data_IF_994036210123
#
_entry.id   IF_994036210123
#
_cell.length_a   1.000
_cell.length_b   1.000
_cell.length_c   1.000
_cell.angle_alpha   90.00
_cell.angle_beta   90.00
_cell.angle_gamma   90.00
#
_symmetry.space_group_name_H-M   'P 1'
#
loop_
_entity.id
_entity.type
_entity.pdbx_description
1 polymer ?
#
# COMPACT_ATOMS: atom_id res chain seq x y z
N UNK A 1 6.12 -24.77 21.36
CA UNK A 1 7.09 -23.98 20.31
C UNK A 1 7.40 -22.44 20.05
N UNK A 2 8.30 -21.27 20.19
CA UNK A 2 7.55 -19.81 20.03
C UNK A 2 7.86 -19.60 18.52
N UNK A 3 6.46 -19.45 18.47
CA UNK A 3 6.09 -18.72 17.22
C UNK A 3 6.21 -16.93 17.38
N UNK A 4 6.56 -15.95 15.94
CA UNK A 4 6.24 -14.78 16.14
C UNK A 4 5.70 -14.27 14.41
N UNK A 5 4.76 -13.68 13.96
CA UNK A 5 4.61 -12.92 12.84
C UNK A 5 5.33 -11.13 12.69
N UNK A 6 6.86 -11.76 12.58
CA UNK A 6 7.88 -10.60 12.73
C UNK A 6 8.51 -10.91 11.24
N UNK A 7 8.31 -11.37 10.11
CA UNK A 7 9.06 -11.22 8.70
C UNK A 7 8.30 -11.26 7.49
N UNK A 8 8.15 -10.51 6.86
CA UNK A 8 7.98 -10.40 5.51
C UNK A 8 8.61 -11.64 4.21
N UNK A 9 7.84 -11.27 2.97
CA UNK A 9 8.55 -12.47 2.20
C UNK A 9 9.98 -12.83 2.40
N UNK A 10 10.84 -13.69 1.79
CA UNK A 10 12.06 -13.72 1.77
C UNK A 10 12.99 -13.79 3.37
N UNK A 11 11.41 -14.26 4.41
CA UNK A 11 12.34 -13.81 5.74
C UNK A 11 12.64 -12.48 6.46
N UNK A 12 12.70 -11.02 5.59
CA UNK A 12 12.85 -10.11 5.90
C UNK A 12 12.04 -9.55 6.80
N UNK A 13 12.65 -8.30 7.31
CA UNK A 13 11.87 -8.32 8.85
C UNK A 13 11.04 -6.36 8.04
N UNK A 14 11.55 -5.68 7.11
CA UNK A 14 11.38 -4.55 6.46
C UNK A 14 10.94 -4.63 5.43
N UNK A 15 9.41 -3.55 4.91
CA UNK A 15 8.90 -3.75 3.83
C UNK A 15 8.92 -1.69 3.68
N UNK A 16 8.65 -1.88 2.38
CA UNK A 16 8.64 -0.22 2.09
C UNK A 16 7.30 -0.42 0.49
N UNK A 17 6.42 0.90 0.78
CA UNK A 17 5.94 1.15 0.15
C UNK A 17 5.11 2.09 0.10
N UNK A 18 4.60 2.62 -0.80
CA UNK A 18 4.27 4.53 -1.42
C UNK A 18 3.09 4.41 -1.92
N UNK A 19 2.73 5.62 -1.91
CA UNK A 19 1.21 6.24 -2.64
C UNK A 19 0.85 7.48 -2.98
N UNK A 20 0.77 7.43 -4.14
CA UNK A 20 0.18 8.56 -5.00
C UNK A 20 -1.06 8.98 -5.52
N UNK A 21 -1.71 9.97 -4.85
CA UNK A 21 -3.03 10.65 -5.33
C UNK A 21 -3.16 11.26 -6.56
N UNK A 22 -4.39 11.38 -7.24
CA UNK A 22 -4.77 12.13 -8.31
C UNK A 22 -4.46 11.91 -9.94
N UNK A 23 -3.51 10.81 -10.54
CA UNK A 23 -4.16 10.51 -11.78
C UNK A 23 -3.43 11.53 -12.33
N UNK A 24 -2.29 12.39 -12.31
CA UNK A 24 -1.86 13.79 -12.71
C UNK A 24 -0.76 13.22 -13.80
N UNK A 25 -0.60 14.27 -14.48
CA UNK A 25 0.26 14.22 -15.47
C UNK A 25 1.42 13.91 -15.59
N UNK A 26 2.07 14.01 -14.00
CA UNK A 26 3.32 14.16 -13.54
C UNK A 26 3.60 12.88 -13.51
N UNK A 27 2.54 12.10 -13.06
CA UNK A 27 2.98 10.50 -12.97
C UNK A 27 3.63 9.77 -13.55
N UNK A 28 3.72 10.41 -15.21
CA UNK A 28 4.74 9.51 -16.04
C UNK A 28 6.02 9.48 -15.42
N UNK A 29 6.17 10.85 -15.12
CA UNK A 29 7.83 11.20 -14.31
C UNK A 29 7.97 10.04 -13.61
N UNK A 30 7.30 10.09 -12.36
CA UNK A 30 7.28 9.89 -11.11
C UNK A 30 7.19 8.31 -11.74
N UNK A 31 6.25 7.60 -11.71
CA UNK A 31 6.77 6.18 -12.59
C UNK A 31 7.82 5.25 -13.13
N UNK A 32 8.50 6.51 -13.77
CA UNK A 32 9.69 6.20 -14.23
C UNK A 32 10.87 6.08 -13.47
N UNK A 33 10.98 6.77 -12.76
CA UNK A 33 12.19 7.16 -11.68
C UNK A 33 11.53 5.86 -10.39
N UNK A 34 10.59 5.66 -9.70
CA UNK A 34 10.15 4.44 -9.17
C UNK A 34 10.48 3.16 -9.67
N UNK A 35 10.70 3.26 -11.00
CA UNK A 35 10.92 1.71 -11.59
C UNK A 35 12.60 2.03 -11.89
N UNK A 36 13.18 3.01 -12.04
CA UNK A 36 14.84 3.49 -12.04
C UNK A 36 15.50 2.83 -11.11
N UNK A 37 14.53 2.52 -9.49
CA UNK A 37 14.82 2.12 -8.44
C UNK A 37 14.29 1.25 -8.17
N UNK A 38 13.76 0.58 -8.88
CA UNK A 38 12.88 -0.89 -8.29
C UNK A 38 12.11 -0.86 -6.92
N UNK A 39 11.59 0.51 -7.21
CA UNK A 39 10.84 0.92 -5.79
C UNK A 39 9.19 0.58 -6.51
N UNK A 40 8.17 0.00 -6.06
CA UNK A 40 7.23 -0.45 -6.18
C UNK A 40 6.21 0.74 -5.40
N UNK A 41 4.45 1.16 -5.98
CA UNK A 41 3.99 1.93 -5.40
C UNK A 41 2.08 2.03 -5.93
N UNK A 42 1.44 2.30 -4.94
CA UNK A 42 -0.44 2.54 -5.03
C UNK A 42 -0.49 3.86 -5.40
N UNK A 43 -1.42 3.70 -7.04
CA UNK A 43 -2.04 5.06 -7.57
C UNK A 43 -2.97 5.10 -7.32
N UNK A 44 -3.89 6.53 -6.62
CA UNK A 44 -5.02 6.57 -6.22
C UNK A 44 -5.40 7.05 -7.03
N UNK A 45 -6.80 6.99 -8.13
CA UNK A 45 -6.82 7.77 -9.31
C UNK A 45 -8.60 7.87 -9.23
N UNK A 46 -8.71 8.81 -9.67
CA UNK A 46 -10.45 9.67 -9.62
C UNK A 46 -10.87 9.52 -11.29
N UNK A 47 -11.29 8.31 -11.43
CA UNK A 47 -11.88 8.25 -12.65
C UNK A 47 -12.68 9.23 -13.54
N UNK A 48 -13.12 9.65 -12.71
CA UNK A 48 -13.92 10.93 -13.09
C UNK A 48 -12.96 12.82 -13.69
N UNK A 49 -11.74 12.33 -13.54
CA UNK A 49 -10.77 13.11 -13.81
C UNK A 49 -9.70 12.53 -15.01
N UNK A 50 -9.71 11.50 -14.96
CA UNK A 50 -8.99 10.94 -16.15
C UNK A 50 -9.10 11.93 -17.38
N UNK A 51 -8.30 11.72 -18.53
CA UNK A 51 -8.25 12.71 -19.74
C UNK A 51 -8.87 14.00 -19.86
N UNK A 52 -8.79 14.54 -18.81
CA UNK A 52 -8.61 16.33 -18.41
C UNK A 52 -7.25 16.49 -18.70
N UNK A 53 -7.59 17.84 -18.87
CA UNK A 53 -6.22 18.90 -19.05
C UNK A 53 -5.23 18.65 -17.42
N UNK A 54 -4.08 17.95 -17.71
CA UNK A 54 -3.64 18.00 -16.58
C UNK A 54 -3.40 16.75 -15.57
N UNK A 55 -4.31 16.01 -16.20
CA UNK A 55 -4.39 14.46 -16.19
C UNK A 55 -3.83 13.13 -16.56
N UNK A 56 -3.91 12.07 -16.27
CA UNK A 56 -3.32 11.19 -17.36
C UNK A 56 -4.62 10.39 -18.21
N UNK A 57 -4.44 9.87 -19.47
CA UNK A 57 -5.21 9.67 -20.26
C UNK A 57 -5.64 8.16 -19.66
N UNK A 58 -7.06 7.74 -19.77
CA UNK A 58 -7.45 6.26 -19.44
C UNK A 58 -6.96 5.37 -20.52
N UNK A 59 -6.65 5.68 -21.59
CA UNK A 59 -6.02 4.72 -22.40
C UNK A 59 -4.07 4.38 -22.26
N UNK A 60 -3.56 5.46 -21.25
CA UNK A 60 -2.44 4.82 -20.95
C UNK A 60 -2.16 4.33 -19.54
N UNK A 61 -3.13 3.89 -18.68
CA UNK A 61 -3.52 3.82 -17.17
C UNK A 61 -2.97 2.62 -17.59
N UNK A 62 -3.33 1.21 -17.85
CA UNK A 62 -3.14 0.16 -17.87
C UNK A 62 -1.09 -0.01 -18.46
N UNK A 63 -0.72 0.51 -18.88
CA UNK A 63 0.61 0.63 -19.38
C UNK A 63 1.20 1.78 -18.56
N UNK A 64 1.26 2.47 -18.39
CA UNK A 64 1.91 3.17 -17.43
C UNK A 64 2.02 3.18 -16.17
N UNK A 65 0.76 2.28 -15.31
CA UNK A 65 0.89 1.80 -13.61
C UNK A 65 1.66 0.30 -14.09
N UNK A 66 1.81 0.12 -15.20
CA UNK A 66 2.24 -1.69 -15.24
C UNK A 66 3.41 -2.01 -13.85
N UNK A 67 3.08 -2.72 -12.91
CA UNK A 67 3.99 -2.91 -12.14
C UNK A 67 3.73 -2.32 -10.67
N UNK A 68 2.97 -1.12 -10.41
CA UNK A 68 2.52 -0.90 -9.68
C UNK A 68 0.92 -0.97 -9.22
N UNK A 69 0.46 -0.45 -8.59
CA UNK A 69 -1.21 -0.96 -7.65
C UNK A 69 -2.15 0.27 -8.88
N UNK A 70 -3.07 0.19 -8.94
CA UNK A 70 -4.38 1.17 -9.11
C UNK A 70 -5.04 1.28 -8.39
N UNK A 71 -5.73 1.79 -7.59
CA UNK A 71 -6.19 1.76 -6.28
C UNK A 71 -7.76 3.28 -6.36
N UNK A 72 -8.36 3.08 -5.76
CA UNK A 72 -9.62 4.17 -5.90
C UNK A 72 -9.48 5.16 -5.06
N UNK A 73 -9.97 6.70 -5.41
CA UNK A 73 -10.12 7.76 -5.41
C UNK A 73 -11.17 8.48 -5.13
N UNK A 74 -12.67 7.94 -5.57
CA UNK A 74 -13.52 8.40 -5.81
C UNK A 74 -13.49 9.00 -7.12
N UNK A 75 -14.73 9.17 -8.19
CA UNK A 75 -15.50 9.54 -8.99
C UNK A 75 -14.63 11.03 -9.32
N UNK A 76 -15.24 11.76 -8.69
CA UNK A 76 -14.94 13.11 -8.24
C UNK A 76 -14.40 13.82 -7.28
N UNK A 77 -13.76 13.06 -6.40
CA UNK A 77 -13.04 13.59 -5.64
C UNK A 77 -14.04 14.78 -4.21
N UNK A 78 -15.18 14.13 -3.50
CA UNK A 78 -15.66 14.96 -2.70
C UNK A 78 -15.03 14.38 -0.96
N UNK A 79 -15.77 15.54 -0.41
CA UNK A 79 -15.71 15.47 1.46
C UNK A 79 -16.47 14.13 1.31
N UNK A 80 -16.46 13.05 1.59
CA UNK A 80 -17.12 11.86 2.14
C UNK A 80 -17.91 12.03 3.25
N UNK A 81 -17.19 12.87 4.27
CA UNK A 81 -17.90 12.82 5.94
C UNK A 81 -19.01 13.72 5.70
N UNK A 82 -19.58 14.57 4.60
CA UNK A 82 -20.17 15.74 4.14
C UNK A 82 -21.43 15.05 2.85
N UNK A 83 -20.92 13.79 2.37
CA UNK A 83 -21.71 13.37 1.31
C UNK A 83 -22.36 12.16 2.00
N UNK A 84 -23.87 12.34 1.78
CA UNK A 84 -25.17 11.39 1.90
C UNK A 84 -24.31 9.98 1.31
N UNK A 85 -25.09 8.94 2.08
CA UNK A 85 -24.98 7.06 1.83
C UNK A 85 -25.01 6.92 0.27
N UNK A 86 -25.94 7.49 -0.05
CA UNK A 86 -26.08 6.64 -1.28
C UNK A 86 -25.49 7.33 -2.51
N UNK A 87 -24.78 8.78 -2.44
CA UNK A 87 -23.49 9.37 -2.93
C UNK A 87 -22.08 8.31 -2.55
N UNK A 88 -22.15 8.45 -1.22
CA UNK A 88 -20.64 7.54 -1.06
C UNK A 88 -20.72 6.64 -1.50
N UNK A 89 -21.40 5.40 -1.95
CA UNK A 89 -21.42 4.16 -2.41
C UNK A 89 -21.15 4.56 -3.88
N UNK A 90 -22.02 5.85 -4.56
CA UNK A 90 -22.27 5.68 -5.92
C UNK A 90 -20.66 5.81 -6.09
N UNK A 91 -20.16 7.52 -5.64
CA UNK A 91 -18.64 7.57 -5.79
C UNK A 91 -17.24 6.46 -5.42
N UNK A 92 -17.67 5.16 -4.90
CA UNK A 92 -16.89 4.50 -4.47
C UNK A 92 -16.92 3.39 -5.93
N UNK A 93 -17.95 3.25 -5.61
CA UNK A 93 -18.80 1.79 -6.64
C UNK A 93 -18.20 2.34 -8.04
N UNK A 94 -18.89 3.63 -8.70
CA UNK A 94 -18.23 3.92 -10.01
C UNK A 94 -17.30 4.55 -10.39
N UNK A 95 -16.52 4.46 -9.97
CA UNK A 95 -15.17 4.78 -9.16
C UNK A 95 -14.27 3.66 -9.86
N UNK A 96 -14.40 2.30 -8.97
CA UNK A 96 -14.42 1.18 -8.98
C UNK A 96 -14.32 0.17 -10.14
N UNK A 97 -15.40 0.20 -10.79
CA UNK A 97 -15.86 -0.01 -12.18
C UNK A 97 -15.25 0.00 -13.46
N UNK A 98 -14.69 1.75 -12.98
CA UNK A 98 -14.45 2.49 -14.27
C UNK A 98 -12.50 2.06 -14.41
N UNK A 99 -12.02 2.08 -13.38
CA UNK A 99 -10.76 1.65 -13.19
C UNK A 99 -10.68 0.19 -13.38
N UNK A 100 -11.58 -0.70 -12.97
CA UNK A 100 -11.42 -2.30 -12.92
C UNK A 100 -11.65 -2.64 -14.61
N UNK A 101 -12.23 -1.81 -15.33
CA UNK A 101 -12.64 -2.03 -16.61
C UNK A 101 -10.83 -1.43 -17.27
N UNK A 102 -10.19 -0.68 -17.21
CA UNK A 102 -9.25 -0.60 -17.67
C UNK A 102 -7.97 -1.54 -17.31
N UNK A 103 -8.18 -1.94 -16.18
CA UNK A 103 -6.71 -2.77 -15.67
C UNK A 103 -6.85 -3.81 -15.83
N UNK A 104 -8.50 -4.65 -15.82
CA UNK A 104 -8.88 -5.85 -15.89
C UNK A 104 -8.40 -6.75 -14.55
N UNK A 105 -8.37 -6.30 -13.57
CA UNK A 105 -8.03 -6.46 -11.91
C UNK A 105 -9.07 -5.71 -10.82
N UNK A 106 -9.51 -6.19 -10.26
CA UNK A 106 -10.21 -5.85 -9.20
C UNK A 106 -9.90 -4.91 -8.10
N UNK A 107 -10.63 -3.62 -8.31
CA UNK A 107 -9.86 -2.52 -7.33
C UNK A 107 -10.69 -2.50 -5.85
N UNK A 108 -9.41 -2.87 -5.08
CA UNK A 108 -9.56 -3.25 -3.48
C UNK A 108 -9.36 -2.63 -2.69
N UNK A 109 -8.13 -1.22 -2.94
CA UNK A 109 -7.89 -0.39 -2.04
C UNK A 109 -8.71 1.12 -2.69
N UNK A 110 -8.37 2.07 -1.83
CA UNK A 110 -8.42 3.65 -1.64
C UNK A 110 -7.82 4.54 -1.27
N UNK A 111 -7.27 5.70 -0.90
CA UNK A 111 -7.39 7.13 -0.36
C UNK A 111 -8.34 7.66 -0.30
N UNK A 112 -8.81 8.14 1.23
CA UNK A 112 -9.94 9.13 1.23
C UNK A 112 -9.38 10.72 0.83
N UNK A 113 -10.49 11.23 -0.15
CA UNK A 113 -10.23 12.42 -0.49
C UNK A 113 -10.60 13.53 0.60
N UNK A 114 -9.54 14.08 0.40
CA UNK A 114 -9.49 15.62 1.50
C UNK A 114 -9.00 14.52 2.73
N UNK A 115 -8.40 13.69 3.09
CA UNK A 115 -8.20 12.80 3.90
C UNK A 115 -10.00 12.77 5.55
N UNK A 116 -10.75 12.79 4.61
CA UNK A 116 -12.09 13.05 5.35
C UNK A 116 -12.98 11.36 5.44
N UNK A 117 -13.12 11.19 6.39
CA UNK A 117 -13.75 10.19 7.08
C UNK A 117 -14.39 9.55 8.31
N UNK A 118 -15.77 9.11 8.46
CA UNK A 118 -16.20 8.82 9.57
C UNK A 118 -16.00 7.26 9.75
N UNK A 119 -17.05 7.07 11.07
CA UNK A 119 -16.91 5.16 11.11
C UNK A 119 -18.52 5.05 10.00
N UNK A 120 -19.12 5.96 9.89
CA UNK A 120 -20.38 5.35 8.84
C UNK A 120 -19.23 5.68 7.30
N UNK A 121 -18.65 6.00 7.04
CA UNK A 121 -17.68 6.11 5.15
C UNK A 121 -17.12 5.11 5.88
N UNK A 122 -16.27 4.44 6.75
CA UNK A 122 -15.55 3.40 6.85
C UNK A 122 -16.56 1.66 6.48
N UNK A 123 -17.45 2.34 7.12
CA UNK A 123 -18.70 1.01 7.08
C UNK A 123 -19.20 0.61 5.96
N UNK A 124 -19.66 1.82 5.24
CA UNK A 124 -19.83 2.05 3.91
C UNK A 124 -18.71 1.17 2.76
N UNK A 125 -17.71 1.65 3.07
CA UNK A 125 -16.51 1.24 2.57
C UNK A 125 -16.35 -0.17 1.88
N UNK A 126 -15.97 -0.83 3.53
CA UNK A 126 -16.47 -2.61 3.77
C UNK A 126 -17.32 -3.04 2.87
N UNK A 127 -18.59 -2.21 3.31
CA UNK A 127 -19.48 -2.63 2.45
C UNK A 127 -19.79 -3.28 1.33
N UNK A 128 -19.33 -1.92 0.38
CA UNK A 128 -18.88 -2.03 -0.87
C UNK A 128 -17.28 -3.09 -1.18
N UNK A 129 -17.04 -3.82 -0.57
CA UNK A 129 -15.56 -4.27 -0.82
C UNK A 129 -14.33 -3.57 -1.27
N UNK A 130 -14.20 -2.41 -0.57
CA UNK A 130 -12.74 -1.95 0.09
C UNK A 130 -12.21 -2.84 0.95
N UNK A 131 -10.64 -3.09 0.86
CA UNK A 131 -10.18 -3.58 2.09
C UNK A 131 -9.34 -3.11 2.89
N UNK A 132 -8.57 -2.10 2.56
CA UNK A 132 -7.74 -1.09 3.02
C UNK A 132 -7.92 0.11 2.50
N UNK A 133 -8.13 1.49 3.22
CA UNK A 133 -7.83 3.02 2.61
C UNK A 133 -7.14 3.77 4.16
N UNK A 134 -5.85 4.55 2.40
CA UNK A 134 -5.50 5.55 3.13
C UNK A 134 -5.65 6.83 3.71
N UNK A 135 -5.99 6.99 4.89
CA UNK A 135 -5.77 8.35 5.73
C UNK A 135 -4.69 9.69 5.22
N UNK A 136 -4.75 10.58 5.56
CA UNK A 136 -3.63 11.45 5.23
C UNK A 136 -2.71 12.05 6.66
N UNK A 137 -2.99 11.35 7.76
CA UNK A 137 -2.72 11.69 8.93
C UNK A 137 -1.32 10.55 8.79
N UNK A 138 -0.42 11.33 9.05
CA UNK A 138 1.25 10.55 8.80
C UNK A 138 1.56 10.32 10.46
N UNK A 139 1.51 8.82 10.85
CA UNK A 139 2.07 8.71 12.70
C UNK A 139 3.77 8.78 12.95
N UNK A 140 4.58 8.80 11.62
CA UNK A 140 5.80 8.88 12.12
C UNK A 140 7.00 7.79 12.50
N UNK A 141 5.90 6.77 12.19
CA UNK A 141 6.38 5.07 12.81
C UNK A 141 6.87 4.29 11.81
N UNK A 142 7.30 3.24 12.20
CA UNK A 142 7.19 2.17 10.92
C UNK A 142 6.35 0.92 11.02
N UNK A 143 5.15 1.41 12.04
CA UNK A 143 4.34 0.41 12.18
C UNK A 143 3.30 0.00 11.09
N UNK A 144 2.81 -1.67 11.55
CA UNK A 144 1.81 -1.92 10.32
C UNK A 144 0.40 -1.36 10.98
N UNK A 145 -0.50 -1.40 9.58
CA UNK A 145 -1.74 -0.34 10.00
C UNK A 145 -3.05 -1.49 10.94
N UNK A 146 -2.89 -0.73 12.23
CA UNK A 146 -4.37 -1.48 13.04
C UNK A 146 -5.60 -2.28 12.41
N UNK A 147 -5.97 -0.83 11.94
CA UNK A 147 -7.14 -1.07 11.12
C UNK A 147 -6.96 -0.96 9.41
N UNK A 148 -7.12 -1.93 8.51
CA UNK A 148 -6.90 -1.67 6.97
C UNK A 148 -7.53 -0.46 6.44
N UNK A 149 -9.06 -0.03 7.11
CA UNK A 149 -9.45 0.87 6.43
C UNK A 149 -9.15 2.26 7.48
N UNK A 150 -7.90 2.67 8.20
CA UNK A 150 -7.53 3.89 8.76
C UNK A 150 -6.05 3.41 8.90
N UNK A 151 -5.58 3.31 7.29
CA UNK A 151 -4.39 3.38 7.20
C UNK A 151 -3.61 4.82 6.99
N UNK A 152 -2.68 5.04 7.96
CA UNK A 152 -2.10 5.92 8.68
C UNK A 152 -0.86 5.19 7.83
N UNK A 153 -0.13 6.50 7.04
CA UNK A 153 1.53 6.24 6.16
C UNK A 153 2.02 6.49 7.65
N UNK A 154 3.84 6.26 7.39
CA UNK A 154 5.28 6.56 7.96
C UNK A 154 4.93 8.43 7.97
N UNK A 155 4.76 9.07 6.48
CA UNK A 155 5.09 10.11 6.58
C UNK A 155 4.48 10.68 4.76
N UNK A 156 4.73 12.11 4.82
CA UNK A 156 4.22 12.57 3.24
C UNK A 156 5.79 12.75 2.54
N UNK A 157 5.53 12.35 1.65
CA UNK A 157 7.09 12.38 0.44
C UNK A 157 8.00 13.56 0.57
N UNK A 158 7.15 15.03 1.03
CA UNK A 158 8.75 16.14 1.54
C UNK A 158 9.72 15.25 2.88
N UNK A 159 9.53 14.73 3.53
CA UNK A 159 9.99 14.04 4.27
C UNK A 159 10.54 12.67 4.34
N UNK A 160 10.74 12.47 3.10
CA UNK A 160 11.03 10.55 2.46
C UNK A 160 12.23 9.87 2.34
N UNK A 161 13.35 11.30 2.76
CA UNK A 161 14.68 10.56 2.49
C UNK A 161 15.23 10.65 3.95
N UNK A 162 14.40 11.84 4.55
CA UNK A 162 14.83 11.80 6.28
C UNK A 162 14.07 10.60 6.82
N UNK A 163 13.02 10.34 6.73
CA UNK A 163 12.28 8.19 6.71
C UNK A 163 13.25 7.07 6.43
N UNK A 164 13.57 7.08 4.77
CA UNK A 164 14.25 6.66 4.83
C UNK A 164 15.42 6.28 5.44
N UNK A 165 16.34 7.35 5.28
CA UNK A 165 17.56 7.37 6.71
C UNK A 165 17.73 6.34 7.59
N UNK A 166 16.71 6.87 8.27
CA UNK A 166 16.15 6.31 9.81
C UNK A 166 15.65 4.72 9.51
N UNK A 167 14.80 4.12 8.24
CA UNK A 167 14.48 3.16 7.83
C UNK A 167 15.04 2.26 7.73
N UNK A 168 16.51 1.96 7.00
CA UNK A 168 17.24 1.65 6.22
C UNK A 168 18.25 1.50 7.19
N UNK A 169 18.57 2.54 8.67
CA UNK A 169 19.50 2.40 9.46
C UNK A 169 18.80 1.69 11.01
N UNK A 170 17.29 1.13 11.14
CA UNK A 170 16.47 0.57 11.83
C UNK A 170 17.63 -0.66 12.07
N UNK A 171 17.79 -0.40 13.41
CA UNK A 171 18.14 -1.73 14.49
C UNK A 171 17.07 -1.89 15.45
N UNK A 172 16.38 -3.40 15.17
CA UNK A 172 15.37 -3.95 15.75
C UNK A 172 15.77 -4.73 17.75
N UNK A 173 15.33 -4.03 18.43
CA UNK A 173 16.08 -4.83 19.75
C UNK A 173 15.09 -5.98 20.01
N UNK A 174 13.72 -6.17 19.38
CA UNK A 174 13.09 -7.27 19.07
C UNK A 174 12.50 -7.16 17.92
N UNK A 175 12.64 -8.40 17.42
CA UNK A 175 12.49 -8.54 15.78
C UNK A 175 10.87 -8.81 15.51
N UNK A 176 10.59 -7.53 14.52
CA UNK A 176 9.13 -7.32 14.40
C UNK A 176 9.22 -7.03 12.89
N UNK A 177 7.93 -6.77 12.54
CA UNK A 177 7.61 -6.14 11.04
C UNK A 177 7.75 -4.61 10.87
N UNK A 178 8.15 -4.10 10.19
CA UNK A 178 8.30 -3.13 10.02
C UNK A 178 7.73 -2.05 8.65
N UNK A 179 7.57 -1.50 8.76
CA UNK A 179 6.43 -0.76 7.47
C UNK A 179 6.76 1.08 7.19
N UNK A 180 8.08 1.14 6.14
CA UNK A 180 7.79 2.61 5.83
C UNK A 180 6.84 2.74 4.75
N UNK A 181 5.80 3.69 4.65
CA UNK A 181 4.86 3.54 4.24
C UNK A 181 4.39 5.28 3.39
N UNK A 182 5.34 5.82 2.38
CA UNK A 182 4.81 7.12 1.89
C UNK A 182 4.04 7.83 1.00
N UNK A 183 3.63 8.89 1.37
CA UNK A 183 2.34 8.78 0.59
C UNK A 183 2.71 10.62 -0.04
N UNK A 184 2.10 11.07 -1.13
CA UNK A 184 2.28 12.47 -1.62
C UNK A 184 1.34 12.43 -2.58
N UNK A 185 1.73 13.34 -3.81
CA UNK A 185 1.05 13.92 -4.75
C UNK A 185 2.13 14.00 -5.87
N UNK A 186 2.28 13.73 -7.11
CA UNK A 186 2.80 14.05 -7.79
C UNK A 186 3.78 15.53 -8.73
N UNK A 187 2.33 16.25 -8.67
CA UNK A 187 2.09 17.61 -8.88
C UNK A 187 3.00 18.41 -7.88
N UNK A 188 3.12 17.96 -6.81
CA UNK A 188 4.05 18.70 -5.65
C UNK A 188 5.12 19.04 -5.86
N UNK A 189 5.82 17.59 -6.33
CA UNK A 189 7.43 17.94 -6.92
C UNK A 189 7.58 18.38 -8.08
N UNK A 190 6.82 18.91 -8.67
CA UNK A 190 6.73 20.21 -9.86
C UNK A 190 6.37 21.46 -9.54
N UNK A 191 5.28 21.19 -8.94
CA UNK A 191 5.18 22.67 -7.60
C UNK A 191 6.28 23.26 -6.94
N UNK A 192 6.76 22.01 -6.38
CA UNK A 192 7.90 22.82 -4.92
C UNK A 192 9.15 22.68 -6.13
N UNK A 193 9.62 22.33 -7.17
CA UNK A 193 10.67 22.11 -8.40
C UNK A 193 11.85 20.94 -7.37
N UNK A 194 11.44 19.89 -7.03
CA UNK A 194 12.09 19.04 -6.00
C UNK A 194 11.83 17.87 -5.83
N UNK A 195 12.19 17.34 -7.68
CA UNK A 195 11.81 15.93 -8.11
C UNK A 195 13.25 15.38 -7.72
N UNK A 196 14.53 15.46 -7.03
CA UNK A 196 15.57 15.32 -6.64
C UNK A 196 14.89 14.46 -4.96
N UNK A 197 14.27 15.04 -4.07
CA UNK A 197 13.94 14.27 -3.42
C UNK A 197 13.34 12.39 -3.92
N UNK A 198 12.80 12.11 -4.82
CA UNK A 198 12.56 11.00 -4.97
C UNK A 198 14.04 10.27 -5.37
N UNK A 199 14.99 11.09 -6.62
CA UNK A 199 16.28 10.77 -6.52
C UNK A 199 16.56 9.86 -5.62
N UNK A 200 17.37 10.93 -4.77
CA UNK A 200 17.87 11.03 -3.07
C UNK A 200 17.08 9.74 -2.04
N UNK A 201 15.49 9.79 -2.19
CA UNK A 201 14.98 8.40 -1.67
C UNK A 201 15.53 6.92 -2.57
N UNK A 202 15.52 6.86 -3.35
CA UNK A 202 15.65 5.48 -4.37
C UNK A 202 17.36 5.52 -4.33
N UNK A 203 18.02 6.51 -3.96
CA UNK A 203 19.60 6.11 -3.58
C UNK A 203 19.59 5.26 -2.27
N UNK A 204 19.14 6.33 -1.70
CA UNK A 204 19.08 5.65 0.02
C UNK A 204 18.57 4.12 0.14
N UNK A 205 17.22 3.95 -0.48
CA UNK A 205 16.26 3.03 0.02
C UNK A 205 16.16 2.29 -1.21
N UNK A 206 16.32 2.20 -2.73
CA UNK A 206 15.96 1.33 -3.58
C UNK A 206 16.56 -0.10 -3.78
N UNK A 207 16.30 -0.54 -4.61
CA UNK A 207 17.70 -2.09 -4.74
C UNK A 207 18.16 -2.93 -3.72
N UNK A 208 17.49 -2.89 -2.19
CA UNK A 208 17.99 -3.14 -0.83
C UNK A 208 17.36 -4.59 -0.67
N UNK A 209 18.21 -5.67 -0.57
CA UNK A 209 17.95 -6.90 -0.31
C UNK A 209 16.94 -7.19 1.01
N UNK A 210 17.76 -6.09 1.62
CA UNK A 210 17.03 -6.66 3.58
C UNK A 210 15.29 -6.15 3.20
N UNK A 211 14.67 -5.18 2.21
CA UNK A 211 13.38 -4.51 2.47
C UNK A 211 13.08 -5.65 1.10
N UNK A 212 11.63 -5.97 1.74
CA UNK A 212 10.15 -6.09 0.51
C UNK A 212 9.74 -5.03 -0.17
N UNK A 213 9.80 -4.85 -1.29
CA UNK A 213 8.98 -3.72 -2.24
C UNK A 213 7.77 -3.86 -2.26
N UNK A 214 6.63 -3.54 -1.85
CA UNK A 214 5.28 -3.95 -2.55
C UNK A 214 4.32 -2.97 -2.34
N UNK A 215 3.06 -3.18 -3.21
CA UNK A 215 1.78 -2.36 -3.15
C UNK A 215 1.10 -2.08 -2.02
N UNK A 216 0.39 -1.35 -1.77
CA UNK A 216 -0.76 -1.48 -0.16
C UNK A 216 -1.15 -3.02 -0.61
N UNK A 217 -2.05 -3.22 -1.83
CA UNK A 217 -2.50 -3.92 -1.57
C UNK A 217 -1.99 -5.89 -1.55
N UNK A 218 -0.48 -5.65 -1.70
CA UNK A 218 0.47 -6.74 -1.47
C UNK A 218 0.87 -6.90 -0.48
N UNK A 219 1.13 -5.78 0.63
CA UNK A 219 0.93 -5.54 1.86
C UNK A 219 0.22 -6.11 2.83
N UNK A 220 -1.55 -5.51 2.48
CA UNK A 220 -2.52 -6.18 3.07
C UNK A 220 -3.00 -7.30 3.06
N UNK A 221 -3.04 -8.12 1.73
CA UNK A 221 -3.05 -9.48 1.43
C UNK A 221 -1.88 -10.24 2.04
N UNK A 222 -0.74 -9.73 2.07
CA UNK A 222 0.03 -10.82 2.63
C UNK A 222 0.16 -10.59 4.55
N UNK A 223 -0.59 -9.49 4.99
CA UNK A 223 -0.96 -9.45 6.25
C UNK A 223 -2.17 -10.22 6.59
N UNK A 224 -2.60 -10.27 5.79
CA UNK A 224 -4.41 -10.95 5.98
C UNK A 224 -3.90 -12.71 5.53
N UNK A 225 -3.01 -12.96 4.74
CA UNK A 225 -2.85 -14.35 5.01
C UNK A 225 -1.97 -15.36 6.54
N UNK A 226 -0.94 -14.15 6.81
CA UNK A 226 -0.27 -14.32 7.85
C UNK A 226 -1.34 -14.69 8.84
N UNK A 227 -2.95 -13.89 9.21
CA UNK A 227 -4.16 -13.83 10.01
C UNK A 227 -4.57 -15.22 9.65
N UNK A 228 -4.55 -15.66 9.04
CA UNK A 228 -5.13 -16.64 8.16
C UNK A 228 -4.56 -18.39 8.39
N UNK A 229 -3.05 -18.21 8.94
CA UNK A 229 -2.37 -19.30 9.42
C UNK A 229 -2.98 -19.83 10.59
N UNK A 230 -2.92 -21.61 10.25
CA UNK A 230 -3.80 -22.48 11.18
C UNK A 230 -2.89 -23.13 11.76
N UNK A 231 -2.70 -23.20 13.36
CA UNK A 231 -1.44 -23.79 14.04
C UNK A 231 -2.58 -25.06 14.96
N UNK A 232 -1.80 -25.90 14.98
CA UNK A 232 -1.65 -26.94 16.24
C UNK A 232 -1.57 -26.29 17.84
N UNK A 233 -2.66 -26.80 18.42
CA UNK A 233 -2.56 -26.73 19.69
C UNK A 233 -0.97 -26.65 20.50
N UNK A 234 0.02 -27.27 20.24
CA UNK A 234 1.19 -27.24 20.66
C UNK A 234 1.95 -26.68 19.32
N UNK A 235 1.45 -25.78 18.81
CA UNK A 235 2.34 -24.84 17.76
C UNK A 235 3.27 -25.90 17.25
N UNK A 236 3.65 -27.26 16.53
CA UNK A 236 4.20 -28.04 15.90
C UNK A 236 4.07 -27.91 14.17
N UNK A 237 2.77 -27.85 13.99
CA UNK A 237 2.21 -27.92 12.58
C UNK A 237 1.31 -26.46 12.59
N UNK A 238 1.51 -26.26 11.40
CA UNK A 238 1.03 -24.84 10.87
C UNK A 238 0.21 -25.63 9.37
N UNK A 239 -0.51 -25.03 8.56
CA UNK A 239 -1.39 -24.98 7.73
C UNK A 239 -1.58 -23.45 7.20
N UNK A 240 -1.27 -23.17 5.94
CA UNK A 240 -1.27 -21.65 5.30
C UNK A 240 -2.45 -22.47 4.18
N UNK A 241 -3.29 -21.88 4.29
CA UNK A 241 -4.60 -21.75 3.75
C UNK A 241 -4.99 -21.15 2.16
N UNK A 242 -4.01 -20.10 2.37
CA UNK A 242 -4.03 -18.83 1.59
C UNK A 242 -3.55 -19.30 -0.11
N UNK A 243 -3.49 -18.15 -0.83
CA UNK A 243 -2.79 -18.49 -2.15
C UNK A 243 -1.47 -17.56 -1.52
N UNK A 244 -0.68 -17.53 -0.99
CA UNK A 244 0.36 -16.93 -0.64
C UNK A 244 1.86 -17.55 0.16
N UNK A 245 2.58 -17.62 -0.24
CA UNK A 245 3.65 -17.91 0.89
C UNK A 245 3.52 -17.12 1.96
N UNK A 246 3.81 -17.51 3.19
CA UNK A 246 3.97 -16.58 4.22
C UNK A 246 5.59 -16.63 4.73
N UNK A 247 5.43 -16.02 5.65
CA UNK A 247 7.14 -16.04 6.51
C UNK A 247 6.43 -15.67 7.73
N UNK A 248 7.11 -17.00 8.82
CA UNK A 248 7.06 -16.47 9.66
C UNK A 248 8.73 -17.01 10.78
N UNK A 249 8.69 -16.51 12.38
CA UNK A 249 9.63 -17.06 12.79
C UNK A 249 9.02 -18.20 13.63
N UNK A 250 9.70 -19.02 13.76
CA UNK A 250 9.71 -20.52 15.14
C UNK A 250 11.25 -20.72 15.23
N UNK A 251 11.20 -20.51 16.55
CA UNK A 251 12.58 -20.54 17.60
C UNK A 251 13.84 -19.40 17.04
N UNK A 252 12.80 -18.51 16.19
CA UNK A 252 14.05 -17.33 15.79
C UNK A 252 14.33 -17.26 14.87
N UNK A 253 14.35 -18.79 13.76
CA UNK A 253 14.56 -18.95 12.58
C UNK A 253 13.48 -18.81 11.65
N UNK A 254 13.76 -17.66 10.59
CA UNK A 254 12.43 -17.59 9.22
C UNK A 254 12.15 -19.15 8.68
N UNK A 255 10.72 -19.43 8.81
CA UNK A 255 10.03 -20.40 8.11
C UNK A 255 9.31 -20.06 7.13
N UNK A 256 9.47 -20.45 5.79
CA UNK A 256 8.54 -20.42 4.48
C UNK A 256 7.69 -21.35 4.68
N UNK A 257 6.37 -21.26 4.95
CA UNK A 257 4.88 -21.85 5.04
C UNK A 257 4.50 -21.17 3.41
N UNK A 258 4.94 -22.40 2.20
CA UNK A 258 4.13 -22.30 1.19
C UNK A 258 2.61 -22.03 0.82
N UNK A 259 2.49 -21.56 -0.12
CA UNK A 259 0.59 -21.29 -0.10
C UNK A 259 0.08 -22.73 -0.20
N UNK A 260 -0.98 -22.90 0.61
CA UNK A 260 -1.46 -24.30 0.42
C UNK A 260 -1.13 -25.31 1.22
N UNK A 261 -0.20 -24.79 1.75
CA UNK A 261 1.21 -26.11 2.72
C UNK A 261 0.70 -26.47 4.06
N UNK A 262 0.69 -27.37 4.48
CA UNK A 262 1.04 -27.89 6.26
C UNK A 262 2.26 -28.43 6.16
N UNK A 263 2.54 -27.86 6.97
CA UNK A 263 4.09 -27.68 7.46
C UNK A 263 4.37 -28.18 8.86
N UNK A 264 5.29 -29.16 9.43
CA UNK A 264 5.86 -29.29 10.59
C UNK A 264 6.88 -28.72 10.90
N UNK A 265 6.90 -27.82 12.24
CA UNK A 265 7.75 -26.86 12.51
C UNK A 265 9.27 -27.55 13.21
#
# INVERSE_FOLDING_TARGET
MRIQFDRFPNGVNKALTLSFDDGREHDRRLVKMLNDYGLKATFHLNSGTLGREGYVDPAEVEDLYRGHEIAAHTVSHPFLDRSPAEQIVWQVVEDRKALEALIRVPVKGMSYPYGTYSDQVVDLLRSVGIEYARTVNSHGSFALPEDSLRWHPTCHHKQMAEYAEKFVSLEQRHSHMALLYVWGHSYEFENDRNWELIERFGEIAGGRKDIWYATNAEIYAYSDALKRLRFSADNRIVHNPSALSVWISAEGDPVEIAAGQVVQL
#
